data_IF_160185001159
#
_entry.id   IF_160185001159
#
_cell.length_a   1.000
_cell.length_b   1.000
_cell.length_c   1.000
_cell.angle_alpha   90.00
_cell.angle_beta   90.00
_cell.angle_gamma   90.00
#
_symmetry.space_group_name_H-M   'P 1'
#
loop_
_entity.id
_entity.type
_entity.pdbx_description
1 polymer ?
#
# COMPACT_ATOMS: atom_id res chain seq x y z
N UNK A 1 13.78 0.60 41.49
CA UNK A 1 13.93 0.71 39.88
C UNK A 1 12.35 0.11 39.76
N UNK A 2 12.10 0.58 38.61
CA UNK A 2 10.69 0.26 38.07
C UNK A 2 10.87 -1.28 37.85
N UNK A 3 9.68 -2.07 38.19
CA UNK A 3 9.32 -3.32 38.05
C UNK A 3 8.44 -3.73 36.87
N UNK A 4 8.18 -2.59 35.82
CA UNK A 4 7.09 -2.41 34.77
C UNK A 4 7.87 -2.85 33.26
N UNK A 5 7.01 -3.24 32.52
CA UNK A 5 7.56 -2.86 31.34
C UNK A 5 7.02 -1.76 30.63
N UNK A 6 8.11 -0.60 30.07
CA UNK A 6 7.61 0.73 30.47
C UNK A 6 7.68 0.80 28.68
N UNK A 7 8.17 0.19 27.71
CA UNK A 7 8.71 0.10 26.37
C UNK A 7 8.21 -1.14 25.61
N UNK A 8 7.28 -0.76 24.01
CA UNK A 8 7.06 -1.73 23.20
C UNK A 8 7.93 -2.09 22.07
N UNK A 9 8.98 -2.63 21.74
CA UNK A 9 9.48 -3.29 20.60
C UNK A 9 8.52 -3.83 19.83
N UNK A 10 8.66 -3.00 18.66
CA UNK A 10 7.58 -3.80 17.40
C UNK A 10 8.61 -4.01 16.40
N UNK A 11 8.46 -5.17 16.04
CA UNK A 11 9.01 -6.33 14.65
C UNK A 11 7.83 -6.41 13.37
N UNK A 12 8.67 -6.04 12.20
CA UNK A 12 7.60 -6.33 11.58
C UNK A 12 8.99 -7.21 10.38
N UNK A 13 8.12 -7.91 9.64
CA UNK A 13 8.47 -8.83 8.22
C UNK A 13 7.71 -8.48 7.35
N UNK A 14 8.50 -8.11 6.04
CA UNK A 14 7.81 -7.69 4.86
C UNK A 14 7.96 -8.85 3.70
N UNK A 15 7.16 -10.02 4.01
CA UNK A 15 6.97 -11.27 3.37
C UNK A 15 8.17 -11.90 3.02
N UNK A 16 9.56 -11.51 3.10
CA UNK A 16 10.68 -12.57 3.58
C UNK A 16 11.38 -13.21 4.30
N UNK A 17 10.25 -13.46 5.61
CA UNK A 17 11.08 -14.00 7.28
C UNK A 17 11.52 -13.48 7.55
N UNK A 18 12.38 -11.98 7.11
CA UNK A 18 13.29 -11.78 7.91
C UNK A 18 12.57 -10.33 8.62
N UNK A 19 12.64 -10.74 10.09
CA UNK A 19 12.46 -9.94 11.39
C UNK A 19 12.93 -8.81 11.38
N UNK A 20 12.61 -7.48 11.41
CA UNK A 20 13.30 -6.37 11.83
C UNK A 20 12.72 -5.27 13.14
N UNK A 21 13.14 -4.97 13.78
CA UNK A 21 13.00 -4.07 14.67
C UNK A 21 12.51 -2.94 14.10
N UNK A 22 11.34 -2.25 14.00
CA UNK A 22 10.62 -0.96 13.23
C UNK A 22 10.41 -0.37 14.09
N UNK A 23 10.21 -0.09 15.34
CA UNK A 23 10.56 0.65 16.49
C UNK A 23 10.33 0.31 18.09
N UNK A 24 10.35 1.23 18.91
CA UNK A 24 10.22 1.46 20.00
C UNK A 24 9.23 2.41 20.77
N UNK A 25 8.04 1.84 21.03
CA UNK A 25 7.08 2.96 21.47
C UNK A 25 6.86 2.79 22.52
N UNK A 26 5.77 3.42 23.48
CA UNK A 26 5.54 2.86 24.97
C UNK A 26 4.84 2.23 24.85
N UNK A 27 4.27 1.44 26.00
CA UNK A 27 3.53 0.18 26.57
C UNK A 27 2.32 -0.03 26.07
N UNK A 28 1.79 0.86 25.53
CA UNK A 28 0.32 1.49 25.73
C UNK A 28 -0.18 2.81 24.27
N UNK A 29 -0.13 2.53 23.17
CA UNK A 29 -0.71 3.63 22.09
C UNK A 29 -0.82 3.14 20.70
N UNK A 30 -0.78 3.91 19.98
CA UNK A 30 -1.00 3.64 18.21
C UNK A 30 0.54 3.64 17.45
N UNK A 31 0.57 2.88 16.37
CA UNK A 31 1.80 3.47 15.48
C UNK A 31 1.07 3.64 13.93
N UNK A 32 1.76 4.00 13.59
CA UNK A 32 1.34 4.30 12.27
C UNK A 32 2.10 4.32 11.16
N UNK A 33 2.33 3.79 10.03
CA UNK A 33 3.40 3.53 8.92
C UNK A 33 2.60 4.32 7.91
N UNK A 34 3.63 4.73 6.98
CA UNK A 34 3.22 5.69 5.34
C UNK A 34 4.49 4.64 4.73
N UNK A 35 4.56 5.16 3.63
CA UNK A 35 5.58 4.70 2.47
C UNK A 35 5.52 3.62 2.63
N UNK A 36 4.46 2.58 2.34
CA UNK A 36 4.62 1.53 2.61
C UNK A 36 4.27 1.08 0.93
N UNK A 37 4.59 0.06 -0.06
CA UNK A 37 4.41 -0.67 -0.67
C UNK A 37 3.00 -0.72 -0.95
N UNK A 38 2.28 -0.85 -2.02
CA UNK A 38 0.73 -0.96 -2.17
C UNK A 38 0.51 -2.56 -2.36
N UNK A 39 -0.44 -3.44 -2.07
CA UNK A 39 -1.17 -4.39 -2.49
C UNK A 39 -0.05 -5.54 -1.89
N UNK A 40 0.81 -4.94 -0.63
CA UNK A 40 1.78 -5.91 -0.11
C UNK A 40 1.41 -6.29 1.31
N UNK A 41 2.04 -7.07 1.38
CA UNK A 41 1.42 -8.07 2.76
C UNK A 41 2.62 -7.66 3.45
N UNK A 42 2.44 -6.85 5.02
CA UNK A 42 3.82 -6.74 6.36
C UNK A 42 2.80 -8.09 7.41
N UNK A 43 4.24 -8.13 7.79
CA UNK A 43 3.51 -8.94 9.38
C UNK A 43 3.72 -8.70 10.61
N UNK A 44 3.86 -8.67 11.93
CA UNK A 44 3.90 -7.55 12.81
C UNK A 44 4.10 -8.65 14.12
N UNK A 45 4.84 -8.72 15.06
CA UNK A 45 4.60 -9.29 16.26
C UNK A 45 5.58 -8.10 17.35
N UNK A 46 4.79 -8.03 18.47
CA UNK A 46 5.69 -6.81 19.22
C UNK A 46 6.06 -8.29 20.66
N UNK A 47 6.98 -7.27 21.53
CA UNK A 47 7.61 -7.87 22.76
C UNK A 47 7.43 -6.36 23.92
N UNK A 48 7.06 -6.46 24.99
CA UNK A 48 7.50 -5.34 25.99
C UNK A 48 8.83 -5.59 26.53
N UNK A 49 9.35 -4.59 26.64
CA UNK A 49 10.88 -4.18 27.24
C UNK A 49 10.41 -3.56 28.90
N UNK A 50 11.63 -3.90 29.62
CA UNK A 50 11.84 -3.38 31.00
C UNK A 50 13.29 -2.85 30.89
N UNK A 51 13.22 -1.15 30.33
CA UNK A 51 14.41 -0.29 30.32
C UNK A 51 15.09 -0.59 31.53
N UNK A 52 14.93 -0.48 32.66
CA UNK A 52 15.27 -0.15 33.57
C UNK A 52 16.47 -1.61 34.24
N UNK A 53 15.85 -2.76 33.50
CA UNK A 53 17.10 -4.22 33.92
C UNK A 53 17.19 -5.00 32.59
N UNK A 54 16.58 -4.45 31.41
CA UNK A 54 16.59 -5.07 29.90
C UNK A 54 16.39 -6.27 30.30
N UNK A 55 15.07 -6.65 30.60
CA UNK A 55 14.20 -7.67 30.69
C UNK A 55 13.26 -7.59 29.54
N UNK A 56 12.71 -8.47 28.52
CA UNK A 56 11.83 -8.75 27.96
C UNK A 56 10.92 -9.67 28.05
N UNK A 57 9.88 -9.66 27.47
CA UNK A 57 8.86 -10.42 27.47
C UNK A 57 8.69 -11.50 26.12
N UNK A 58 8.02 -12.63 26.33
CA UNK A 58 8.13 -13.13 24.72
C UNK A 58 7.34 -12.31 24.15
N UNK A 59 7.26 -12.88 22.39
CA UNK A 59 6.67 -12.28 21.79
C UNK A 59 5.07 -12.14 21.63
N UNK A 60 4.65 -11.37 21.09
CA UNK A 60 3.19 -11.55 21.00
C UNK A 60 2.58 -12.56 19.95
N UNK A 61 1.47 -12.58 19.69
CA UNK A 61 0.89 -13.67 18.53
C UNK A 61 1.62 -12.75 17.22
N UNK A 62 1.95 -13.49 16.14
CA UNK A 62 1.83 -12.61 15.00
C UNK A 62 0.70 -12.06 14.06
N UNK A 63 0.37 -10.72 13.93
CA UNK A 63 -0.36 -10.19 12.82
C UNK A 63 0.22 -10.08 11.28
N UNK A 64 -1.24 -10.24 10.27
CA UNK A 64 -0.64 -10.21 8.97
C UNK A 64 -1.69 -8.98 8.85
N UNK A 65 -1.11 -8.11 7.54
CA UNK A 65 -1.91 -7.75 7.02
C UNK A 65 -1.05 -6.75 5.94
N UNK A 66 -2.11 -6.62 4.76
CA UNK A 66 -1.80 -5.93 3.47
C UNK A 66 -2.27 -4.80 3.32
N UNK A 67 -1.60 -3.64 2.97
CA UNK A 67 -1.74 -2.36 1.99
C UNK A 67 -2.94 -2.32 0.95
N UNK A 68 -3.77 -1.42 0.76
CA UNK A 68 -4.67 -1.02 -0.02
C UNK A 68 -3.94 -1.24 -1.26
N UNK A 69 -4.54 -2.08 -2.55
CA UNK A 69 -4.02 -1.27 -3.70
C UNK A 69 -4.39 0.11 -4.38
N UNK A 70 -3.10 0.42 -5.46
CA UNK A 70 -3.42 1.92 -5.25
C UNK A 70 -4.50 2.27 -6.11
N UNK A 71 -4.90 3.36 -6.02
CA UNK A 71 -6.05 3.63 -7.01
C UNK A 71 -5.92 3.58 -8.39
N UNK A 72 -7.27 3.13 -9.12
CA UNK A 72 -7.09 3.07 -10.42
C UNK A 72 -6.47 4.55 -11.67
N UNK A 73 -5.87 4.29 -12.32
CA UNK A 73 -5.52 5.50 -12.98
C UNK A 73 -6.84 5.83 -13.40
N UNK A 74 -7.19 7.55 -14.14
CA UNK A 74 -8.59 7.74 -14.48
C UNK A 74 -8.11 7.56 -16.13
N UNK A 75 -8.93 7.62 -17.18
CA UNK A 75 -9.47 7.67 -18.18
C UNK A 75 -8.67 9.29 -18.88
N UNK A 76 -8.31 9.17 -19.52
CA UNK A 76 -8.23 10.38 -20.56
C UNK A 76 -9.12 10.63 -21.46
N UNK A 77 -9.48 11.59 -21.90
CA UNK A 77 -9.80 12.08 -23.10
C UNK A 77 -9.29 11.68 -24.53
N UNK A 78 -10.48 11.33 -25.36
CA UNK A 78 -10.34 10.59 -26.66
C UNK A 78 -9.48 12.34 -27.30
N UNK A 79 -8.12 12.07 -28.06
CA UNK A 79 -7.73 13.14 -28.97
C UNK A 79 -7.93 13.61 -30.33
N UNK A 80 -7.96 14.97 -30.48
CA UNK A 80 -7.87 15.01 -31.95
C UNK A 80 -9.05 14.58 -32.75
N UNK A 81 -10.36 14.54 -32.15
CA UNK A 81 -11.28 14.72 -32.77
C UNK A 81 -12.00 15.00 -34.13
N UNK A 82 -12.14 14.90 -35.17
CA UNK A 82 -12.88 15.48 -36.42
C UNK A 82 -13.77 14.84 -37.22
N UNK A 83 -14.40 15.64 -37.91
CA UNK A 83 -15.96 15.32 -38.88
C UNK A 83 -15.10 15.88 -40.14
N UNK A 84 -15.82 14.54 -40.87
CA UNK A 84 -15.99 14.82 -42.08
C UNK A 84 -17.31 14.60 -42.95
N UNK A 85 -18.01 15.33 -43.38
CA UNK A 85 -19.36 14.86 -44.12
C UNK A 85 -19.32 14.37 -45.40
N UNK A 86 -18.94 12.73 -45.47
CA UNK A 86 -18.89 12.16 -46.77
C UNK A 86 -20.04 11.72 -47.25
N UNK A 87 -21.26 12.01 -47.68
CA UNK A 87 -22.39 11.65 -48.36
C UNK A 87 -23.56 12.70 -47.90
N UNK A 88 -24.46 12.91 -48.68
CA UNK A 88 -26.05 13.72 -48.14
C UNK A 88 -26.20 13.19 -46.67
N UNK A 89 -26.24 11.69 -45.94
CA UNK A 89 -26.55 11.63 -45.32
C UNK A 89 -25.54 10.71 -44.34
N UNK A 90 -24.44 11.04 -44.16
CA UNK A 90 -23.48 10.35 -43.81
C UNK A 90 -22.33 11.23 -43.27
N UNK A 91 -21.88 11.23 -42.18
CA UNK A 91 -20.72 12.02 -41.17
C UNK A 91 -20.03 10.82 -40.84
N UNK A 92 -18.55 10.74 -40.90
CA UNK A 92 -17.60 10.01 -40.71
C UNK A 92 -16.90 11.30 -39.47
N UNK A 93 -16.51 10.17 -38.11
CA UNK A 93 -15.97 11.14 -36.94
C UNK A 93 -14.56 10.18 -37.23
N UNK A 94 -13.29 10.70 -37.13
CA UNK A 94 -12.38 10.13 -36.51
C UNK A 94 -11.45 10.82 -35.57
N UNK A 95 -10.67 9.58 -34.45
CA UNK A 95 -10.13 10.03 -33.53
C UNK A 95 -9.11 9.21 -32.71
N UNK A 96 -8.08 9.99 -32.28
CA UNK A 96 -7.33 8.82 -31.60
C UNK A 96 -7.29 8.75 -30.20
N UNK A 97 -6.49 7.39 -29.56
CA UNK A 97 -7.13 6.76 -29.13
C UNK A 97 -6.06 7.91 -26.96
N UNK A 98 -6.74 8.03 -26.09
CA UNK A 98 -6.11 8.90 -25.18
C UNK A 98 -4.78 8.11 -24.92
N UNK A 99 -3.71 9.16 -23.58
CA UNK A 99 -2.59 9.01 -23.98
C UNK A 99 -2.10 7.91 -23.12
N UNK A 100 -3.07 7.45 -22.10
CA UNK A 100 -3.16 6.60 -21.41
C UNK A 100 -3.75 5.11 -21.78
N UNK A 101 -3.98 5.30 -22.76
CA UNK A 101 -4.37 4.22 -23.33
C UNK A 101 -3.60 2.84 -23.87
N UNK A 102 -3.87 1.94 -23.29
CA UNK A 102 -2.57 0.37 -23.83
C UNK A 102 -3.37 -0.65 -24.16
N UNK A 103 -3.21 -1.14 -25.58
CA UNK A 103 -3.09 -1.90 -25.95
C UNK A 103 -4.38 -3.02 -26.06
N UNK A 104 -5.80 -2.54 -26.58
CA UNK A 104 -6.84 -3.33 -26.73
C UNK A 104 -8.20 -2.77 -25.59
N UNK A 105 -7.35 -2.00 -24.75
CA UNK A 105 -9.45 -1.70 -23.85
C UNK A 105 -8.59 -1.45 -22.80
N UNK A 106 -9.35 -0.91 -21.55
CA UNK A 106 -9.17 -0.78 -19.96
C UNK A 106 -9.05 -1.93 -19.65
N UNK A 107 -7.66 -1.81 -19.40
CA UNK A 107 -7.13 -3.50 -18.48
C UNK A 107 -7.37 -3.09 -17.26
N UNK A 108 -8.05 -3.79 -16.36
CA UNK A 108 -8.05 -3.98 -14.96
C UNK A 108 -6.41 -4.80 -15.15
N UNK A 109 -5.67 -4.67 -14.53
CA UNK A 109 -4.77 -5.61 -13.81
C UNK A 109 -4.94 -5.71 -12.54
N UNK A 110 -5.79 -6.82 -12.10
CA UNK A 110 -5.81 -7.32 -10.63
C UNK A 110 -3.88 -7.86 -10.31
#
# INVERSE_FOLDING_TARGET
MSDTADELELYWDQGNGNWVLKGTYSSDGVATFDHLFSSHTYQFKARQRRSGDNQWSYYSNILSITTKSPPQPVPDYVRDITALGDWISKITLTWYSPTNWIDGGWYYKI
#
